data_IF_629952758084
#
_entry.id   IF_629952758084
#
_cell.length_a   1.000
_cell.length_b   1.000
_cell.length_c   1.000
_cell.angle_alpha   90.00
_cell.angle_beta   90.00
_cell.angle_gamma   90.00
#
_symmetry.space_group_name_H-M   'P 1'
#
loop_
_entity.id
_entity.type
_entity.pdbx_description
1 polymer ?
#
# COMPACT_ATOMS: atom_id res chain seq x y z
N UNK A 1 50.25 17.25 -27.20
CA UNK A 1 49.30 17.75 -26.62
C UNK A 1 47.84 17.38 -26.11
N UNK A 2 47.92 16.73 -25.19
CA UNK A 2 46.27 16.09 -24.11
C UNK A 2 45.80 16.97 -23.80
N UNK A 3 44.67 17.50 -24.18
CA UNK A 3 43.62 18.07 -23.72
C UNK A 3 42.71 17.74 -22.48
N UNK A 4 43.34 18.48 -21.46
CA UNK A 4 42.66 17.94 -20.01
C UNK A 4 41.33 18.71 -19.86
N UNK A 5 40.46 17.30 -19.95
CA UNK A 5 39.13 17.29 -19.39
C UNK A 5 39.26 17.85 -17.65
N UNK A 6 37.97 18.98 -17.88
CA UNK A 6 38.23 19.51 -16.26
C UNK A 6 36.85 19.09 -15.79
N UNK A 7 36.81 18.35 -14.50
CA UNK A 7 35.98 17.81 -14.19
C UNK A 7 35.13 18.69 -13.56
N UNK A 8 33.13 17.39 -14.22
CA UNK A 8 31.88 18.51 -14.12
C UNK A 8 31.42 18.96 -12.51
N UNK A 9 31.22 19.82 -12.11
CA UNK A 9 31.23 20.15 -11.06
C UNK A 9 29.71 19.42 -10.07
N UNK A 10 29.84 18.38 -9.38
CA UNK A 10 29.12 17.61 -8.62
C UNK A 10 28.56 18.95 -7.67
N UNK A 11 27.62 19.58 -7.74
CA UNK A 11 26.64 19.86 -6.93
C UNK A 11 25.87 18.91 -6.04
N UNK A 12 26.38 18.72 -5.26
CA UNK A 12 25.89 18.26 -3.60
C UNK A 12 25.35 19.58 -2.97
N UNK A 13 24.20 20.28 -3.45
CA UNK A 13 23.29 20.94 -2.87
C UNK A 13 23.00 20.56 -1.70
N UNK A 14 23.34 21.37 -0.61
CA UNK A 14 22.80 20.48 1.24
C UNK A 14 21.41 20.97 0.82
N UNK A 15 20.59 20.04 0.40
CA UNK A 15 18.83 20.16 0.22
C UNK A 15 18.49 19.53 1.90
N UNK A 16 19.49 20.70 3.05
CA UNK A 16 18.74 20.18 4.13
C UNK A 16 17.58 20.78 4.81
N UNK A 17 16.88 22.03 4.03
CA UNK A 17 15.23 22.54 4.12
C UNK A 17 15.00 23.14 3.28
N UNK A 18 13.97 22.48 2.40
CA UNK A 18 13.11 23.29 1.24
C UNK A 18 12.21 23.25 1.96
N UNK A 19 11.93 24.99 2.43
CA UNK A 19 10.40 25.06 3.23
C UNK A 19 9.55 24.84 2.28
N UNK A 20 8.29 24.20 2.27
CA UNK A 20 7.28 23.65 1.14
C UNK A 20 6.80 24.98 0.90
N UNK A 21 7.35 26.19 -0.38
CA UNK A 21 6.69 27.20 -0.33
C UNK A 21 7.87 28.22 -1.34
N UNK A 22 7.69 27.45 -2.82
CA UNK A 22 8.31 28.65 -3.83
C UNK A 22 7.77 28.28 -5.42
N UNK A 23 6.84 29.25 -5.65
CA UNK A 23 5.47 28.99 -7.08
C UNK A 23 6.16 29.07 -8.41
N UNK A 24 7.57 28.40 -8.73
CA UNK A 24 8.04 28.19 -9.78
C UNK A 24 8.57 26.74 -9.56
N UNK A 25 8.95 25.57 -8.67
CA UNK A 25 9.65 24.28 -8.68
C UNK A 25 8.63 23.35 -9.07
N UNK A 26 10.03 22.24 -9.56
CA UNK A 26 8.86 21.25 -10.00
C UNK A 26 8.28 20.61 -8.82
N UNK A 27 6.68 20.03 -9.10
CA UNK A 27 6.36 19.55 -8.07
C UNK A 27 7.10 18.05 -7.24
N UNK A 28 7.58 18.29 -6.45
CA UNK A 28 8.28 17.46 -5.73
C UNK A 28 7.40 16.24 -5.12
N UNK A 29 7.08 14.94 -5.72
CA UNK A 29 6.36 14.27 -5.37
C UNK A 29 6.73 13.45 -3.66
N UNK A 30 6.13 13.57 -2.90
CA UNK A 30 6.35 13.43 -1.43
C UNK A 30 6.25 12.20 -0.90
N UNK A 31 6.15 10.84 -0.18
CA UNK A 31 5.49 10.01 0.24
C UNK A 31 6.26 10.15 2.30
N UNK A 32 5.72 9.55 2.98
CA UNK A 32 5.84 9.08 4.53
C UNK A 32 7.35 8.49 4.75
N UNK A 33 7.65 8.49 5.86
CA UNK A 33 8.80 7.26 5.99
C UNK A 33 8.29 6.19 5.93
N UNK A 34 6.98 5.34 6.68
CA UNK A 34 6.83 4.52 6.42
C UNK A 34 5.80 3.81 5.30
N UNK A 35 5.75 4.88 4.23
CA UNK A 35 5.24 4.15 2.88
C UNK A 35 6.59 4.06 2.29
N UNK A 36 7.70 4.72 2.38
CA UNK A 36 8.94 4.60 1.75
C UNK A 36 9.66 2.88 2.32
N UNK A 37 9.38 2.90 3.66
CA UNK A 37 10.11 1.55 4.15
C UNK A 37 9.11 0.06 3.44
N UNK A 38 8.01 0.37 3.45
CA UNK A 38 6.92 -0.66 2.68
C UNK A 38 8.05 -0.68 0.77
N UNK A 39 7.50 0.28 0.76
CA UNK A 39 8.27 0.19 -0.97
C UNK A 39 9.53 -0.30 -0.91
N UNK A 40 10.93 -0.33 0.04
CA UNK A 40 11.59 -0.35 -0.58
C UNK A 40 12.27 -1.89 0.62
N UNK A 41 11.47 -2.16 1.38
CA UNK A 41 11.41 -3.23 2.43
C UNK A 41 12.49 -3.17 3.57
N UNK A 42 12.75 -1.70 4.26
CA UNK A 42 13.70 -1.55 5.12
C UNK A 42 13.06 -1.18 6.24
N UNK A 43 13.32 -1.28 6.93
CA UNK A 43 13.02 -1.00 8.32
C UNK A 43 13.30 0.77 8.69
N UNK A 44 12.19 1.11 9.33
CA UNK A 44 12.02 2.50 9.63
C UNK A 44 13.38 2.81 10.34
N UNK A 45 14.04 1.75 11.01
CA UNK A 45 14.25 2.11 11.86
C UNK A 45 16.27 2.44 11.07
N UNK A 46 16.93 1.67 9.94
CA UNK A 46 17.40 1.76 9.54
C UNK A 46 17.23 3.02 8.27
N UNK A 47 16.05 3.02 8.00
CA UNK A 47 15.72 4.57 7.40
C UNK A 47 16.10 5.86 7.68
N UNK A 48 15.74 6.15 9.18
CA UNK A 48 16.00 6.61 10.32
C UNK A 48 17.58 7.41 10.41
N UNK A 49 18.18 6.02 11.04
CA UNK A 49 19.79 5.99 10.70
C UNK A 49 20.52 6.88 9.72
N UNK A 50 19.72 6.32 8.16
CA UNK A 50 20.57 6.92 6.84
C UNK A 50 19.81 8.85 6.87
N UNK A 51 18.73 8.79 7.74
CA UNK A 51 18.56 10.25 7.51
C UNK A 51 19.71 10.89 8.36
N UNK A 52 19.49 10.33 9.72
CA UNK A 52 21.15 11.00 10.49
C UNK A 52 22.39 11.09 9.93
N UNK A 53 22.78 9.82 9.22
CA UNK A 53 24.17 10.03 8.41
C UNK A 53 24.21 11.22 6.91
N UNK A 54 22.87 11.71 6.67
CA UNK A 54 22.91 12.38 5.99
C UNK A 54 22.93 11.43 4.32
N UNK A 55 22.22 9.91 4.45
CA UNK A 55 22.31 8.85 3.41
C UNK A 55 20.98 9.02 2.16
N UNK A 56 19.99 9.32 3.07
CA UNK A 56 18.62 9.82 2.58
C UNK A 56 18.29 10.80 2.56
N UNK A 57 17.56 11.73 1.56
CA UNK A 57 17.10 12.65 1.15
C UNK A 57 15.90 12.79 2.00
N UNK A 58 15.30 13.75 2.37
CA UNK A 58 14.36 13.71 3.47
C UNK A 58 13.81 15.27 3.31
N UNK A 59 12.53 15.94 3.42
CA UNK A 59 12.13 17.07 3.75
C UNK A 59 11.43 16.71 5.67
N UNK A 60 10.75 18.30 5.47
CA UNK A 60 10.05 17.82 7.08
C UNK A 60 8.79 18.83 6.81
N UNK A 61 7.46 18.16 6.88
CA UNK A 61 6.42 19.07 6.67
C UNK A 61 6.72 20.19 7.43
N UNK A 62 6.22 21.35 7.38
CA UNK A 62 6.06 22.64 8.04
C UNK A 62 4.76 22.72 8.99
N UNK A 63 4.16 21.57 9.27
CA UNK A 63 3.17 21.14 10.21
C UNK A 63 3.63 21.00 11.49
N UNK A 64 2.69 20.72 12.62
CA UNK A 64 2.82 21.35 14.30
C UNK A 64 3.57 19.40 14.37
N UNK A 65 3.05 18.88 13.63
CA UNK A 65 3.97 17.15 13.70
C UNK A 65 5.67 17.21 13.17
N UNK A 66 6.09 18.16 12.18
CA UNK A 66 7.10 17.88 11.55
C UNK A 66 7.58 16.93 11.10
N UNK A 67 6.41 16.11 10.28
CA UNK A 67 6.31 14.80 9.83
C UNK A 67 7.67 14.56 8.74
N UNK A 68 8.69 13.78 8.65
CA UNK A 68 9.28 13.25 7.63
C UNK A 68 8.77 13.04 6.40
N UNK A 69 8.88 13.57 5.45
CA UNK A 69 8.94 13.13 3.93
C UNK A 69 9.94 12.86 2.73
N UNK A 70 9.97 11.86 2.33
CA UNK A 70 10.59 11.31 1.76
C UNK A 70 10.52 11.90 0.23
N UNK A 71 11.27 12.82 -0.61
CA UNK A 71 10.93 13.26 -1.87
C UNK A 71 10.42 11.80 -3.25
N UNK A 72 10.06 11.29 -3.30
CA UNK A 72 9.79 9.96 -4.54
C UNK A 72 10.07 9.80 -5.53
N UNK A 73 10.30 11.03 -6.03
CA UNK A 73 11.37 11.02 -7.67
C UNK A 73 13.03 10.77 -7.26
N UNK A 74 13.46 11.49 -6.59
CA UNK A 74 14.40 11.48 -6.29
C UNK A 74 15.03 9.78 -5.43
N UNK A 75 14.18 9.31 -4.96
CA UNK A 75 14.13 7.63 -4.27
C UNK A 75 13.63 6.74 -5.42
N UNK A 76 13.27 6.76 -6.48
CA UNK A 76 12.37 5.99 -6.99
C UNK A 76 13.12 4.49 -7.12
N UNK A 77 14.43 4.63 -7.12
CA UNK A 77 15.60 3.43 -7.74
C UNK A 77 15.93 2.58 -7.03
N UNK A 78 15.33 2.56 -5.67
CA UNK A 78 15.62 2.37 -4.44
C UNK A 78 14.15 1.14 -4.38
N UNK A 79 13.04 1.43 -4.80
CA UNK A 79 12.18 1.00 -4.47
C UNK A 79 12.20 -0.80 -4.90
N UNK A 80 11.56 -1.64 -4.40
CA UNK A 80 11.56 -3.09 -4.65
C UNK A 80 11.28 -3.31 -5.54
N UNK A 81 10.82 -2.71 -7.01
CA UNK A 81 10.67 -3.10 -8.14
C UNK A 81 9.89 -2.01 -8.73
N UNK A 82 10.64 -2.02 -10.60
CA UNK A 82 10.55 -1.14 -11.32
C UNK A 82 9.33 -0.49 -11.70
N UNK A 83 9.24 0.90 -11.59
CA UNK A 83 8.36 2.22 -11.26
C UNK A 83 8.51 2.97 -12.14
N UNK A 84 7.61 3.30 -12.76
CA UNK A 84 7.00 4.46 -13.91
C UNK A 84 6.77 5.85 -13.48
N UNK A 85 6.54 6.61 -14.23
CA UNK A 85 5.87 7.98 -13.82
C UNK A 85 4.31 8.17 -12.95
N UNK A 86 3.54 7.04 -13.98
CA UNK A 86 1.93 6.86 -13.59
C UNK A 86 1.88 6.09 -12.09
N UNK A 87 2.91 5.11 -11.76
CA UNK A 87 3.14 4.54 -10.31
C UNK A 87 3.53 5.65 -9.47
N UNK A 88 4.61 6.41 -9.84
CA UNK A 88 4.56 7.68 -8.74
C UNK A 88 3.58 8.21 -8.04
N UNK A 89 2.86 8.35 -9.22
CA UNK A 89 1.53 9.46 -9.22
C UNK A 89 0.67 8.78 -8.01
N UNK A 90 0.63 7.66 -8.62
CA UNK A 90 -0.08 6.53 -7.72
C UNK A 90 0.01 6.43 -6.30
N UNK A 91 1.18 6.46 -5.86
CA UNK A 91 2.10 5.74 -4.66
C UNK A 91 1.89 7.19 -4.08
N UNK A 92 1.74 8.07 -4.35
CA UNK A 92 1.74 9.30 -3.80
C UNK A 92 0.41 9.56 -3.46
N UNK A 93 -0.28 9.44 -4.17
CA UNK A 93 -1.97 9.63 -3.95
C UNK A 93 -1.98 8.58 -2.50
N UNK A 94 -1.53 7.43 -2.51
CA UNK A 94 -2.22 5.92 -1.96
C UNK A 94 -1.32 6.69 -0.49
N UNK A 95 -0.24 7.51 -0.59
CA UNK A 95 0.32 7.96 0.89
C UNK A 95 -0.30 8.86 1.72
N UNK A 96 -1.28 9.85 0.53
CA UNK A 96 -1.72 10.65 1.04
C UNK A 96 -3.45 10.28 1.50
N UNK A 97 -3.49 8.82 1.70
CA UNK A 97 -4.96 8.41 1.67
C UNK A 97 -5.73 8.03 1.25
N UNK A 98 -5.89 7.91 -0.51
CA UNK A 98 -6.44 7.64 -1.10
C UNK A 98 -6.76 6.21 -0.78
N UNK A 99 -8.62 5.43 -0.88
CA UNK A 99 -7.67 4.46 -0.87
C UNK A 99 -7.94 3.12 -1.97
N UNK A 100 -8.36 3.81 -3.15
CA UNK A 100 -8.49 3.13 -4.30
C UNK A 100 -7.19 3.30 -4.42
N UNK A 101 -5.98 4.52 -4.52
CA UNK A 101 -4.54 4.18 -5.04
C UNK A 101 -3.91 3.30 -3.84
N UNK A 102 -4.32 2.96 -2.56
CA UNK A 102 -3.98 2.14 -1.79
C UNK A 102 -4.62 0.67 -2.62
N UNK A 103 -5.57 0.61 -3.01
CA UNK A 103 -5.77 -0.65 -3.22
C UNK A 103 -5.19 -1.01 -5.10
N UNK A 104 -4.75 0.38 -5.71
CA UNK A 104 -4.30 -0.26 -6.59
C UNK A 104 -2.57 -0.28 -6.84
N UNK A 105 -1.91 0.44 -5.57
CA UNK A 105 -0.31 0.08 -5.95
C UNK A 105 -0.12 -1.52 -4.84
N UNK A 106 -1.43 -1.81 -4.23
CA UNK A 106 -1.20 -3.37 -3.69
C UNK A 106 -1.53 -4.44 -4.31
N UNK A 107 -2.11 -3.96 -5.54
CA UNK A 107 -2.26 -4.95 -6.92
C UNK A 107 -1.15 -4.91 -7.42
N UNK A 108 -0.90 -3.82 -8.00
CA UNK A 108 1.08 -3.78 -8.49
C UNK A 108 1.83 -4.39 -7.69
N UNK A 109 1.87 -4.32 -6.51
CA UNK A 109 2.87 -4.99 -5.85
C UNK A 109 2.70 -6.94 -5.64
N UNK A 110 1.05 -7.22 -5.88
CA UNK A 110 0.98 -8.57 -6.26
C UNK A 110 1.50 -9.32 -7.45
N UNK A 111 1.31 -8.05 -8.34
CA UNK A 111 1.61 -8.70 -9.81
C UNK A 111 3.50 -8.71 -9.64
N UNK A 112 3.94 -7.96 -8.54
CA UNK A 112 5.62 -8.69 -9.08
C UNK A 112 5.91 -9.38 -8.14
N UNK A 113 4.76 -9.86 -7.30
CA UNK A 113 5.27 -10.94 -6.53
C UNK A 113 5.61 -10.36 -5.42
N UNK A 114 5.29 -9.54 -4.77
CA UNK A 114 5.63 -8.59 -3.38
C UNK A 114 4.37 -8.54 -2.72
N UNK A 115 4.14 -9.53 -1.73
CA UNK A 115 2.57 -9.58 -1.38
C UNK A 115 2.86 -9.06 0.06
N UNK A 116 3.85 -9.38 0.51
CA UNK A 116 4.08 -8.30 2.34
C UNK A 116 3.87 -7.32 2.26
N UNK A 117 4.22 -6.36 1.09
CA UNK A 117 3.94 -5.17 0.70
C UNK A 117 2.75 -4.58 0.29
N UNK A 118 1.96 -5.59 -0.60
CA UNK A 118 0.61 -5.29 -1.23
C UNK A 118 -0.20 -5.65 0.14
N UNK A 119 0.05 -6.22 1.44
CA UNK A 119 -1.00 -6.59 2.47
C UNK A 119 -0.74 -5.23 3.27
N UNK A 120 -0.01 -4.70 3.51
CA UNK A 120 0.05 -3.36 3.93
C UNK A 120 -0.61 -2.13 3.45
N UNK A 121 -1.12 -2.13 1.88
CA UNK A 121 -1.75 -0.91 1.15
C UNK A 121 -3.12 -2.11 1.11
N UNK A 122 -3.65 -3.21 1.51
CA UNK A 122 -4.38 -3.57 1.63
C UNK A 122 -5.45 -3.80 2.71
N UNK A 123 -4.52 -3.61 3.55
CA UNK A 123 -4.93 -3.52 5.09
C UNK A 123 -5.01 -1.17 5.35
N UNK A 124 -4.51 -0.92 4.80
CA UNK A 124 -5.00 0.65 4.74
C UNK A 124 -6.31 1.05 3.91
N UNK A 125 -6.27 0.55 2.82
CA UNK A 125 -7.60 0.60 2.04
C UNK A 125 -8.59 -0.05 2.95
N UNK A 126 -8.84 -1.40 3.21
CA UNK A 126 -9.77 -1.50 4.06
C UNK A 126 -9.90 -1.37 5.29
N UNK A 127 -9.07 -0.60 5.67
CA UNK A 127 -10.04 0.46 7.21
C UNK A 127 -10.77 1.25 6.95
N UNK A 128 -10.65 2.13 5.31
CA UNK A 128 -11.40 2.84 5.18
C UNK A 128 -12.95 2.20 4.18
N UNK A 129 -12.29 1.18 4.58
CA UNK A 129 -14.06 0.56 4.16
C UNK A 129 -14.31 0.04 2.06
N UNK A 130 -12.63 -0.12 1.86
CA UNK A 130 -12.39 -0.11 0.13
C UNK A 130 -13.28 -1.59 0.14
N UNK A 131 -14.11 -2.10 -0.77
CA UNK A 131 -14.73 -3.12 -0.94
C UNK A 131 -14.02 -4.09 -1.60
N UNK A 132 -13.10 -3.50 -3.03
CA UNK A 132 -11.84 -4.37 -3.30
C UNK A 132 -10.47 -4.35 -2.28
N UNK A 133 -10.22 -3.98 -2.48
CA UNK A 133 -9.09 -4.24 -1.40
C UNK A 133 -9.65 -5.30 -0.28
N UNK A 134 -10.70 -5.52 0.43
CA UNK A 134 -11.19 -6.22 0.90
C UNK A 134 -11.21 -7.54 0.46
N UNK A 135 -11.66 -7.85 -0.29
CA UNK A 135 -11.74 -8.40 -1.77
C UNK A 135 -10.55 -9.08 -2.06
N UNK A 136 -9.23 -8.31 -2.09
CA UNK A 136 -7.55 -9.01 -2.45
C UNK A 136 -7.64 -9.40 -0.89
N UNK A 137 -7.41 -8.56 0.11
CA UNK A 137 -7.61 -8.80 1.38
C UNK A 137 -7.66 -10.31 2.10
N UNK A 138 -8.78 -10.82 1.74
CA UNK A 138 -9.16 -11.86 1.89
C UNK A 138 -8.98 -13.14 0.81
N UNK A 139 -9.04 -12.80 -0.24
CA UNK A 139 -7.91 -13.86 -1.37
C UNK A 139 -6.46 -14.55 -0.27
N UNK A 140 -6.00 -13.29 -0.14
CA UNK A 140 -4.28 -13.24 0.69
C UNK A 140 -4.20 -14.15 1.46
N UNK A 141 -5.41 -13.62 2.64
CA UNK A 141 -5.81 -14.51 4.03
C UNK A 141 -5.97 -16.10 3.62
N UNK A 142 -7.02 -16.14 3.05
CA UNK A 142 -7.37 -17.73 2.30
C UNK A 142 -6.44 -18.95 1.78
N UNK A 143 -6.01 -17.55 0.81
CA UNK A 143 -5.11 -18.81 -0.22
C UNK A 143 -3.48 -18.55 0.76
N UNK A 144 -2.72 -17.73 1.87
CA UNK A 144 -1.90 -17.55 2.44
C UNK A 144 -0.51 -16.78 1.53
N UNK A 145 -1.22 -15.90 0.68
CA UNK A 145 -0.18 -15.03 0.05
C UNK A 145 0.19 -13.90 1.07
N UNK A 146 1.32 -13.85 1.16
CA UNK A 146 2.10 -12.64 2.00
C UNK A 146 1.87 -12.98 3.79
N UNK A 147 0.77 -13.42 3.99
CA UNK A 147 0.33 -13.66 5.15
C UNK A 147 0.19 -15.30 5.72
N UNK A 148 0.07 -15.45 7.02
CA UNK A 148 -0.24 -16.51 7.39
C UNK A 148 -1.81 -16.93 7.34
N UNK A 149 -2.32 -18.24 6.23
CA UNK A 149 -3.30 -18.86 5.94
C UNK A 149 -3.87 -18.43 7.20
N UNK A 150 -5.46 -17.67 6.59
CA UNK A 150 -6.31 -18.03 7.62
C UNK A 150 -7.32 -17.77 7.38
N UNK A 151 -8.23 -18.75 6.64
CA UNK A 151 -9.86 -18.93 6.02
C UNK A 151 -10.42 -18.31 6.52
N UNK A 152 -10.71 -18.38 7.96
CA UNK A 152 -11.85 -17.56 8.87
C UNK A 152 -11.71 -16.01 9.01
N UNK A 153 -10.46 -15.78 8.72
CA UNK A 153 -10.26 -14.37 8.53
C UNK A 153 -10.42 -13.73 7.39
N UNK A 154 -9.90 -14.35 6.28
CA UNK A 154 -10.35 -14.02 4.98
C UNK A 154 -11.15 -13.98 4.43
N UNK A 155 -12.86 -15.34 4.64
CA UNK A 155 -14.02 -15.21 5.09
C UNK A 155 -14.91 -13.65 5.66
N UNK A 156 -14.52 -13.19 6.95
CA UNK A 156 -14.98 -12.00 7.28
C UNK A 156 -14.59 -10.97 6.46
N UNK A 157 -13.45 -10.89 5.95
CA UNK A 157 -13.15 -9.55 4.66
C UNK A 157 -14.13 -9.98 3.51
N UNK A 158 -13.96 -11.27 2.87
CA UNK A 158 -15.00 -11.09 1.99
C UNK A 158 -16.33 -11.14 1.91
N UNK A 159 -16.91 -11.39 3.39
CA UNK A 159 -18.48 -11.26 3.72
C UNK A 159 -18.19 -9.43 3.69
N UNK A 160 -17.64 -8.88 4.04
CA UNK A 160 -17.44 -7.13 4.08
C UNK A 160 -17.28 -6.84 2.73
N UNK A 161 -16.18 -7.55 2.24
CA UNK A 161 -16.44 -6.78 0.96
C UNK A 161 -18.10 -6.98 -0.19
N UNK A 162 -18.83 -8.36 -0.04
CA UNK A 162 -19.68 -8.48 -0.15
C UNK A 162 -20.56 -7.25 0.02
N UNK A 163 -20.89 -6.72 1.76
CA UNK A 163 -22.15 -6.10 2.01
C UNK A 163 -21.27 -4.39 1.76
N UNK A 164 -20.60 -4.26 1.09
CA UNK A 164 -19.88 -3.00 0.51
C UNK A 164 -20.15 -2.71 -1.00
N UNK A 165 -21.04 -3.89 -1.90
CA UNK A 165 -21.29 -3.84 -3.08
C UNK A 165 -20.07 -4.37 -3.89
N UNK A 166 -19.04 -5.32 -3.10
CA UNK A 166 -18.25 -6.10 -4.35
C UNK A 166 -18.36 -7.31 -4.89
N UNK A 167 -19.56 -7.23 -5.79
CA UNK A 167 -20.03 -8.48 -6.96
C UNK A 167 -19.54 -9.61 -7.16
N UNK A 168 -18.18 -9.77 -6.86
CA UNK A 168 -17.42 -11.43 -6.89
C UNK A 168 -16.91 -11.74 -5.66
N UNK A 169 -17.40 -11.11 -4.49
CA UNK A 169 -16.91 -11.06 -3.00
C UNK A 169 -18.87 -11.59 -2.84
N UNK A 170 -19.58 -11.32 -3.13
CA UNK A 170 -21.19 -11.32 -2.98
C UNK A 170 -21.58 -12.50 -3.51
N UNK A 171 -21.21 -12.70 -4.89
CA UNK A 171 -21.62 -14.19 -5.69
C UNK A 171 -20.63 -15.12 -4.97
N UNK A 172 -19.33 -15.36 -4.05
CA UNK A 172 -18.34 -16.31 -3.80
C UNK A 172 -19.00 -16.32 -2.66
N UNK A 173 -19.66 -15.85 -1.47
CA UNK A 173 -20.43 -15.49 -0.12
C UNK A 173 -21.79 -16.51 -0.61
N UNK A 174 -22.06 -15.97 -1.88
CA UNK A 174 -23.74 -16.73 -1.89
C UNK A 174 -23.63 -18.50 -2.48
N UNK A 175 -22.64 -18.22 -3.09
CA UNK A 175 -21.66 -20.12 -3.54
C UNK A 175 -21.71 -20.34 -2.36
N UNK A 176 -20.80 -20.46 -1.10
CA UNK A 176 -20.81 -20.62 -0.33
C UNK A 176 -21.76 -21.33 0.79
N UNK A 177 -22.36 -20.29 0.82
CA UNK A 177 -23.79 -20.18 2.02
C UNK A 177 -24.78 -21.66 1.09
N UNK A 178 -25.16 -21.36 -0.46
CA UNK A 178 -25.80 -22.52 -1.30
C UNK A 178 -25.05 -23.98 -0.72
N UNK A 179 -23.60 -24.20 -0.82
CA UNK A 179 -23.23 -25.19 -0.23
C UNK A 179 -23.31 -25.49 1.04
N UNK A 180 -23.53 -25.22 2.08
CA UNK A 180 -23.92 -25.22 3.76
C UNK A 180 -25.61 -26.06 3.56
N UNK A 181 -25.14 -27.64 3.96
CA UNK A 181 -26.79 -28.52 3.59
C UNK A 181 -27.24 -27.31 4.89
N UNK A 182 -28.58 -26.83 4.79
CA UNK A 182 -29.61 -26.83 5.53
C UNK A 182 -29.50 -27.53 7.12
N UNK A 183 -29.21 -27.61 8.11
CA UNK A 183 -29.02 -28.25 9.22
C UNK A 183 -30.41 -28.76 9.07
N UNK A 184 -30.76 -30.14 9.61
CA UNK A 184 -32.27 -30.58 9.58
C UNK A 184 -33.23 -30.67 10.71
N UNK A 185 -32.45 -29.54 11.51
CA UNK A 185 -33.40 -29.00 13.04
C UNK A 185 -34.38 -27.63 12.99
N UNK A 186 -34.05 -27.10 11.15
CA UNK A 186 -35.27 -26.57 10.83
C UNK A 186 -36.52 -27.01 10.29
N UNK A 187 -36.48 -28.38 9.88
CA UNK A 187 -37.14 -29.23 9.28
C UNK A 187 -37.86 -29.56 10.59
N UNK A 188 -37.93 -30.06 11.35
CA UNK A 188 -38.24 -30.91 12.79
C UNK A 188 -40.28 -29.91 13.12
N UNK A 189 -39.51 -28.64 12.96
CA UNK A 189 -40.17 -27.42 13.30
C UNK A 189 -41.73 -27.60 12.26
N UNK A 190 -41.83 -28.02 11.34
CA UNK A 190 -42.47 -27.99 10.80
C UNK A 190 -43.40 -29.27 10.81
N UNK A 191 -43.11 -30.69 10.96
CA UNK A 191 -43.66 -31.26 10.98
C UNK A 191 -44.18 -31.64 12.81
N UNK A 192 -44.29 -31.20 13.67
CA UNK A 192 -44.73 -31.02 14.33
C UNK A 192 -46.17 -30.62 14.93
N UNK A 193 -47.25 -29.86 14.41
CA UNK A 193 -47.79 -29.15 14.58
C UNK A 193 -49.04 -29.75 13.54
N UNK A 194 -48.84 -31.30 13.14
CA UNK A 194 -49.77 -31.87 12.63
C UNK A 194 -50.46 -33.25 13.23
#
# INVERSE_FOLDING_TARGET
MVAGEKPMPTSRGNLQTLVIGLRNGPIVRTISLASFATLTEQSERTLRRRIADKSLPYLRDGGALNKVLIPLDEVRYQIAMPIDDDDLHLIHQADAGDSRSQTDVALLFLEHGKPEQAIWWLEAAAKQEDAEAMHWLARCFIDGIGVRRDAHLGLMWLSRAAARGHEISAAQIQSILASVPAQPREAREAAAVF
#
